data_IF_127182078690
#
_entry.id   IF_127182078690
#
_cell.length_a   1.000
_cell.length_b   1.000
_cell.length_c   1.000
_cell.angle_alpha   90.00
_cell.angle_beta   90.00
_cell.angle_gamma   90.00
#
_symmetry.space_group_name_H-M   'P 1'
#
loop_
_entity.id
_entity.type
_entity.pdbx_description
1 polymer ?
#
# COMPACT_ATOMS: atom_id res chain seq x y z
N UNK A 1 -14.80 -16.34 22.74
CA UNK A 1 -15.24 -15.62 22.08
C UNK A 1 -14.63 -16.11 21.16
N UNK A 2 -15.40 -16.40 19.91
CA UNK A 2 -15.07 -16.81 18.52
C UNK A 2 -14.82 -15.24 17.91
N UNK A 3 -13.39 -15.13 16.95
CA UNK A 3 -13.33 -14.24 16.23
C UNK A 3 -14.24 -14.88 14.70
N UNK A 4 -15.57 -13.67 14.53
CA UNK A 4 -16.36 -14.46 13.42
C UNK A 4 -14.79 -14.20 12.09
N UNK A 5 -14.74 -15.37 11.07
CA UNK A 5 -14.11 -15.16 10.56
C UNK A 5 -14.62 -14.29 9.20
N UNK A 6 -13.79 -12.91 9.05
CA UNK A 6 -14.48 -12.02 8.37
C UNK A 6 -14.01 -12.38 6.88
N UNK A 7 -14.74 -12.73 5.74
CA UNK A 7 -14.03 -13.07 4.91
C UNK A 7 -13.50 -11.80 4.16
N UNK A 8 -12.28 -12.11 3.47
CA UNK A 8 -11.11 -11.17 2.85
C UNK A 8 -11.59 -11.15 2.05
N UNK A 9 -12.12 -9.40 1.78
CA UNK A 9 -11.74 -9.03 0.50
C UNK A 9 -10.02 -9.21 -0.40
N UNK A 10 -9.78 -9.58 -1.61
CA UNK A 10 -8.81 -9.14 -2.55
C UNK A 10 -8.82 -7.95 -2.85
N UNK A 11 -7.76 -7.35 -3.42
CA UNK A 11 -7.84 -5.83 -3.69
C UNK A 11 -8.37 -5.79 -4.80
N UNK A 12 -8.68 -4.64 -5.43
CA UNK A 12 -8.96 -4.65 -6.79
C UNK A 12 -8.03 -3.34 -7.36
N UNK A 13 -8.18 -3.82 -8.58
CA UNK A 13 -7.27 -2.40 -9.59
C UNK A 13 -8.39 -1.96 -10.88
N UNK A 14 -7.92 -0.45 -10.67
CA UNK A 14 -8.87 0.03 -11.88
C UNK A 14 -7.74 1.09 -12.38
N UNK A 15 -7.83 0.83 -13.86
CA UNK A 15 -7.30 1.11 -14.89
C UNK A 15 -8.55 2.27 -15.71
N UNK A 16 -7.62 3.44 -15.81
CA UNK A 16 -7.97 4.37 -16.56
C UNK A 16 -7.40 4.75 -17.74
N UNK A 17 -7.55 4.65 -18.93
CA UNK A 17 -7.28 4.99 -20.35
C UNK A 17 -6.54 6.67 -20.47
N UNK A 18 -7.68 7.35 -19.85
CA UNK A 18 -7.41 8.79 -20.09
C UNK A 18 -7.01 9.60 -18.67
N UNK A 19 -6.79 10.71 -18.71
CA UNK A 19 -6.94 11.40 -17.52
C UNK A 19 -8.00 12.26 -17.36
N UNK A 20 -8.30 12.34 -16.05
CA UNK A 20 -9.64 12.95 -15.64
C UNK A 20 -9.40 14.35 -15.98
N UNK A 21 -10.63 15.20 -16.63
CA UNK A 21 -10.31 16.26 -16.46
C UNK A 21 -11.35 17.39 -15.29
N UNK A 22 -11.55 18.31 -15.02
CA UNK A 22 -12.07 18.42 -13.88
C UNK A 22 -13.71 17.80 -13.33
N UNK A 23 -14.25 17.85 -14.99
CA UNK A 23 -15.63 17.08 -15.19
C UNK A 23 -15.79 15.92 -14.10
N UNK A 24 -14.87 15.27 -14.80
CA UNK A 24 -14.79 13.45 -14.66
C UNK A 24 -14.20 13.65 -13.60
N UNK A 25 -13.23 13.93 -12.78
CA UNK A 25 -12.44 14.22 -11.44
C UNK A 25 -13.63 14.30 -10.01
N UNK A 26 -14.71 15.21 -10.87
CA UNK A 26 -15.75 15.04 -9.84
C UNK A 26 -16.28 14.32 -9.87
N UNK A 27 -16.49 13.15 -11.00
CA UNK A 27 -17.22 11.95 -10.73
C UNK A 27 -16.94 10.72 -10.37
N UNK A 28 -15.11 11.05 -10.51
CA UNK A 28 -14.66 10.03 -10.19
C UNK A 28 -14.62 10.20 -8.28
N UNK A 29 -14.31 11.41 -7.61
CA UNK A 29 -14.70 12.02 -6.34
C UNK A 29 -15.70 11.29 -5.59
N UNK A 30 -17.16 11.63 -6.84
CA UNK A 30 -18.28 10.79 -6.04
C UNK A 30 -18.41 10.01 -5.64
N UNK A 31 -17.76 8.86 -6.76
CA UNK A 31 -17.96 7.25 -6.70
C UNK A 31 -16.99 6.73 -5.36
N UNK A 32 -16.03 7.16 -5.28
CA UNK A 32 -15.06 7.01 -4.48
C UNK A 32 -15.92 7.92 -2.27
N UNK A 33 -16.62 9.03 -3.08
CA UNK A 33 -17.18 9.43 -1.31
C UNK A 33 -18.41 8.15 -1.27
N UNK A 34 -19.14 7.74 -2.48
CA UNK A 34 -20.49 6.78 -1.62
C UNK A 34 -19.75 5.54 -1.97
N UNK A 35 -18.99 4.93 -2.23
CA UNK A 35 -17.87 3.39 -2.11
C UNK A 35 -17.65 3.02 -0.53
N UNK A 36 -18.09 1.91 -0.31
CA UNK A 36 -17.57 1.30 1.08
C UNK A 36 -16.29 0.87 0.85
N UNK A 37 -15.67 0.92 2.72
CA UNK A 37 -14.40 0.24 1.95
C UNK A 37 -14.83 -0.94 3.32
N UNK A 38 -14.22 -2.01 2.24
CA UNK A 38 -14.44 -3.77 2.81
C UNK A 38 -13.03 -3.98 4.09
N UNK A 39 -12.14 -2.65 3.67
CA UNK A 39 -10.56 -3.47 4.17
C UNK A 39 -10.36 -2.73 5.91
N UNK A 40 -9.83 -3.06 6.91
CA UNK A 40 -9.67 -2.55 8.29
C UNK A 40 -8.27 -2.86 8.55
N UNK A 41 -8.05 -2.32 10.03
CA UNK A 41 -6.47 -3.05 10.08
C UNK A 41 -6.25 -4.11 10.12
N UNK A 42 -5.06 -4.56 9.82
CA UNK A 42 -4.85 -5.90 9.80
C UNK A 42 -4.37 -6.51 11.30
N UNK A 43 -4.76 -7.75 11.95
CA UNK A 43 -4.33 -7.94 13.28
C UNK A 43 -4.10 -9.65 13.36
N UNK A 44 -2.87 -9.95 12.52
CA UNK A 44 -2.24 -11.25 12.60
C UNK A 44 -2.30 -11.95 14.02
N UNK A 45 -2.51 -13.14 14.77
CA UNK A 45 -2.45 -13.21 15.99
C UNK A 45 -1.33 -14.06 15.91
N UNK A 46 -0.62 -14.61 15.02
CA UNK A 46 1.21 -15.30 14.87
C UNK A 46 2.00 -14.79 14.58
N UNK A 47 3.23 -15.45 14.09
CA UNK A 47 4.40 -14.63 13.42
C UNK A 47 3.91 -14.22 12.47
N UNK A 48 4.29 -13.17 11.78
CA UNK A 48 4.03 -12.72 9.95
C UNK A 48 5.70 -12.92 9.31
N UNK A 49 5.19 -13.46 8.36
CA UNK A 49 6.57 -12.66 6.93
C UNK A 49 6.18 -11.70 6.42
N UNK A 50 7.70 -10.69 6.08
CA UNK A 50 7.65 -9.79 5.38
C UNK A 50 7.64 -10.28 3.80
N UNK A 51 7.21 -9.25 2.70
CA UNK A 51 7.89 -9.43 1.55
C UNK A 51 8.42 -8.10 1.04
N UNK A 52 9.74 -8.15 0.80
CA UNK A 52 10.69 -7.13 0.64
C UNK A 52 11.52 -6.62 1.81
N UNK A 53 13.14 -6.54 1.37
CA UNK A 53 13.49 -6.41 2.74
C UNK A 53 14.46 -5.30 1.84
N UNK A 54 14.04 -4.21 1.16
CA UNK A 54 14.30 -2.81 1.28
C UNK A 54 14.57 -1.72 2.30
N UNK A 55 14.01 -0.78 2.24
CA UNK A 55 13.99 -0.10 3.51
C UNK A 55 12.81 0.61 4.06
N UNK A 56 11.82 0.12 3.25
CA UNK A 56 10.18 -0.30 3.72
C UNK A 56 10.42 -1.44 4.70
N UNK A 57 11.40 -2.35 4.18
CA UNK A 57 11.23 -3.96 5.02
C UNK A 57 11.94 -3.87 6.38
N UNK A 58 12.98 -2.88 6.31
CA UNK A 58 13.66 -2.27 7.42
C UNK A 58 12.72 -1.87 8.69
N UNK A 59 12.15 -0.53 8.08
CA UNK A 59 11.69 -0.28 9.01
C UNK A 59 10.02 -0.60 9.41
N UNK A 60 9.94 -1.88 8.92
CA UNK A 60 9.01 -2.91 9.32
C UNK A 60 9.25 -4.03 10.07
N UNK A 61 10.54 -4.25 9.95
CA UNK A 61 11.70 -5.40 11.24
C UNK A 61 11.35 -4.34 12.37
N UNK A 62 11.94 -3.47 12.43
CA UNK A 62 12.45 -2.10 13.20
C UNK A 62 11.04 -2.04 14.28
N UNK A 63 9.86 -1.85 13.45
CA UNK A 63 8.61 -1.91 13.84
C UNK A 63 7.94 -3.19 14.68
N UNK A 64 8.16 -4.03 14.01
CA UNK A 64 7.55 -5.36 14.96
C UNK A 64 8.19 -5.62 15.81
N UNK A 65 9.73 -5.63 16.15
CA UNK A 65 10.45 -5.71 17.23
C UNK A 65 10.29 -4.78 18.09
N UNK A 66 9.59 -3.69 18.15
CA UNK A 66 9.14 -2.82 19.00
C UNK A 66 8.34 -2.71 19.49
N UNK A 67 7.13 -2.99 18.90
CA UNK A 67 5.67 -3.54 19.44
C UNK A 67 5.49 -4.99 19.61
N UNK A 68 6.60 -5.94 19.97
CA UNK A 68 6.98 -6.88 20.10
C UNK A 68 6.19 -7.83 19.55
N UNK A 69 5.99 -7.96 18.13
CA UNK A 69 5.56 -8.84 17.19
C UNK A 69 6.37 -9.55 16.09
N UNK A 70 6.40 -11.07 16.23
CA UNK A 70 7.77 -11.97 15.74
C UNK A 70 7.74 -12.02 14.54
N UNK A 71 8.35 -11.68 13.61
CA UNK A 71 8.70 -11.90 12.09
C UNK A 71 9.83 -13.16 11.94
N UNK A 72 9.04 -13.94 11.63
CA UNK A 72 9.25 -15.36 10.91
C UNK A 72 10.42 -15.78 10.14
N UNK A 73 9.87 -14.82 8.81
CA UNK A 73 11.11 -14.89 7.31
C UNK A 73 11.11 -13.20 6.98
N UNK A 74 11.66 -13.65 5.80
CA UNK A 74 11.71 -12.47 4.81
C UNK A 74 12.11 -12.99 3.64
N UNK A 75 10.69 -12.44 2.89
CA UNK A 75 10.98 -12.86 1.13
C UNK A 75 11.52 -11.69 0.50
N UNK A 76 12.48 -11.80 -0.41
CA UNK A 76 12.85 -11.05 -1.40
C UNK A 76 13.40 -11.44 -2.40
N UNK A 77 13.28 -11.05 -3.83
CA UNK A 77 13.94 -11.65 -5.06
C UNK A 77 15.39 -11.62 -4.76
N UNK A 78 16.06 -10.93 -3.92
CA UNK A 78 17.68 -10.91 -3.73
C UNK A 78 18.08 -11.97 -2.62
N UNK A 79 17.49 -12.77 -2.10
CA UNK A 79 17.59 -13.29 -0.89
C UNK A 79 18.89 -13.52 -0.76
N UNK A 80 19.98 -14.24 -1.27
CA UNK A 80 21.28 -14.18 -1.11
C UNK A 80 22.11 -13.15 -0.71
N UNK A 81 22.09 -11.85 -1.47
CA UNK A 81 22.16 -10.55 -1.11
C UNK A 81 21.71 -10.13 0.83
N UNK A 82 20.33 -10.29 0.79
CA UNK A 82 20.04 -9.34 1.96
C UNK A 82 20.16 -10.52 2.95
N UNK A 83 20.36 -12.17 3.11
CA UNK A 83 20.71 -12.74 4.09
C UNK A 83 21.82 -12.77 4.92
N UNK A 84 23.29 -11.96 3.59
CA UNK A 84 24.44 -11.61 3.85
C UNK A 84 24.55 -10.13 4.58
N UNK A 85 23.40 -9.61 4.55
CA UNK A 85 23.56 -8.14 5.12
C UNK A 85 23.38 -7.94 6.90
N UNK A 86 23.97 -7.82 7.31
CA UNK A 86 24.44 -7.68 9.03
C UNK A 86 23.05 -7.74 9.41
N UNK A 87 22.21 -6.31 9.25
CA UNK A 87 21.10 -5.87 9.87
C UNK A 87 19.76 -7.14 9.67
N UNK A 88 19.79 -7.97 8.75
CA UNK A 88 18.78 -9.14 8.73
C UNK A 88 19.54 -10.76 9.28
N UNK A 89 20.87 -10.13 9.87
CA UNK A 89 21.19 -11.48 10.94
C UNK A 89 20.39 -12.28 12.13
N UNK A 90 20.57 -13.18 11.91
CA UNK A 90 19.15 -13.85 12.47
C UNK A 90 18.35 -14.41 11.80
N UNK A 91 17.48 -13.46 10.79
CA UNK A 91 16.47 -13.93 10.25
C UNK A 91 16.21 -14.87 9.18
N UNK A 92 15.43 -15.48 8.74
CA UNK A 92 15.60 -16.68 7.74
C UNK A 92 15.19 -15.27 6.40
N UNK A 93 15.76 -15.97 5.46
CA UNK A 93 15.31 -14.93 3.81
C UNK A 93 15.47 -15.97 2.82
N UNK A 94 14.13 -15.93 2.10
CA UNK A 94 14.05 -16.93 1.18
C UNK A 94 13.57 -15.79 -0.31
N UNK A 95 13.61 -16.77 -1.44
CA UNK A 95 12.89 -15.78 -2.71
C UNK A 95 11.78 -16.39 -2.84
N UNK A 96 10.91 -15.57 -2.90
CA UNK A 96 9.67 -15.53 -3.78
C UNK A 96 8.91 -16.96 -4.25
N UNK A 97 9.74 -17.35 -5.39
CA UNK A 97 9.56 -19.05 -5.48
C UNK A 97 9.66 -20.26 -3.94
N UNK A 98 10.46 -19.93 -2.87
CA UNK A 98 9.95 -20.42 -1.86
C UNK A 98 9.00 -20.14 -1.20
N UNK A 99 8.01 -19.35 -1.39
CA UNK A 99 6.99 -18.37 -0.65
C UNK A 99 5.62 -19.14 -0.50
N UNK A 100 5.54 -20.53 -1.83
CA UNK A 100 4.71 -21.73 -1.75
C UNK A 100 4.96 -22.59 -0.52
N UNK A 101 3.34 -22.23 -0.44
CA UNK A 101 3.03 -23.00 0.79
C UNK A 101 3.09 -22.11 2.42
N UNK A 102 3.73 -20.86 2.48
CA UNK A 102 3.65 -20.11 3.64
C UNK A 102 2.35 -19.94 4.60
N UNK A 103 2.55 -21.10 5.80
CA UNK A 103 1.19 -21.01 6.45
C UNK A 103 0.89 -19.98 7.35
N UNK A 104 1.61 -18.93 7.23
CA UNK A 104 1.54 -17.32 7.92
C UNK A 104 0.93 -16.07 6.88
N UNK A 105 0.62 -15.26 7.74
CA UNK A 105 0.03 -14.13 7.28
C UNK A 105 1.65 -13.46 6.26
N UNK A 106 1.45 -12.59 5.14
CA UNK A 106 2.27 -12.29 4.57
C UNK A 106 2.42 -10.73 4.60
N UNK A 107 2.91 -9.42 5.03
CA UNK A 107 2.69 -8.21 5.15
C UNK A 107 4.15 -7.55 4.37
N UNK A 108 3.20 -7.18 2.63
CA UNK A 108 3.70 -6.50 1.73
C UNK A 108 4.67 -5.13 1.94
N UNK A 109 5.93 -5.13 2.01
CA UNK A 109 6.54 -3.75 2.36
C UNK A 109 7.57 -3.39 1.39
N UNK A 110 6.88 -4.03 -0.10
CA UNK A 110 7.05 -2.90 -1.36
C UNK A 110 6.69 -2.18 -1.96
N UNK A 111 7.22 -0.77 -2.29
CA UNK A 111 6.26 0.50 -2.73
C UNK A 111 7.01 0.46 -4.43
N UNK A 112 7.78 -0.50 -5.07
CA UNK A 112 8.52 -0.25 -6.53
C UNK A 112 8.11 -0.89 -7.23
N UNK A 113 6.31 -1.49 -6.68
CA UNK A 113 6.28 -2.59 -7.32
C UNK A 113 4.28 -2.21 -7.39
N UNK A 114 3.58 -2.49 -7.82
CA UNK A 114 2.25 -2.57 -8.08
C UNK A 114 1.78 -3.57 -7.12
N UNK A 115 0.76 -3.14 -6.08
CA UNK A 115 0.22 -4.31 -5.17
C UNK A 115 -0.73 -5.34 -5.52
N UNK A 116 -1.72 -4.59 -6.30
CA UNK A 116 -2.32 -5.82 -6.79
C UNK A 116 -2.18 -6.96 -7.48
N UNK A 117 -0.85 -6.43 -8.44
CA UNK A 117 -0.65 -7.78 -9.09
C UNK A 117 0.31 -9.04 -8.42
N UNK A 118 0.97 -8.49 -7.24
CA UNK A 118 2.09 -8.90 -6.13
C UNK A 118 0.85 -9.58 -5.20
N UNK A 119 -0.18 -9.03 -4.62
CA UNK A 119 -1.37 -9.65 -4.06
C UNK A 119 -1.75 -11.00 -4.29
N UNK A 120 -2.25 -11.36 -6.13
CA UNK A 120 -2.75 -11.89 -6.58
C UNK A 120 -1.53 -13.32 -7.06
N UNK A 121 -0.13 -12.50 -7.27
CA UNK A 121 0.78 -13.68 -7.18
C UNK A 121 1.43 -14.61 -6.47
N UNK A 122 1.14 -14.04 -5.39
CA UNK A 122 1.02 -14.34 -3.58
C UNK A 122 -0.01 -15.28 -3.50
N UNK A 123 -1.33 -15.30 -4.15
CA UNK A 123 -2.45 -16.14 -3.72
C UNK A 123 -2.56 -16.65 -4.43
N UNK A 124 -2.05 -16.83 -5.73
CA UNK A 124 -1.48 -18.11 -6.51
C UNK A 124 -0.56 -18.98 -6.05
N UNK A 125 0.65 -18.28 -5.39
CA UNK A 125 1.17 -19.51 -4.88
C UNK A 125 0.97 -19.95 -3.38
N UNK A 126 -0.57 -20.23 -3.26
CA UNK A 126 -1.21 -20.48 -1.58
C UNK A 126 -0.74 -19.75 -0.82
N UNK A 127 -0.23 -18.69 -0.99
CA UNK A 127 -0.47 -17.88 0.75
C UNK A 127 -1.90 -17.32 0.86
N UNK A 128 -2.10 -17.88 2.19
CA UNK A 128 -3.79 -17.82 2.55
C UNK A 128 -4.12 -16.16 2.99
N UNK A 129 -3.04 -15.38 3.29
CA UNK A 129 -3.29 -13.94 3.52
C UNK A 129 -2.21 -13.22 3.52
N UNK A 130 -2.55 -11.81 2.63
CA UNK A 130 -1.41 -11.14 1.99
C UNK A 130 -1.99 -9.87 2.33
N UNK A 131 -1.25 -9.37 3.15
CA UNK A 131 -1.56 -7.69 3.50
C UNK A 131 -0.30 -6.38 3.15
N UNK A 132 -0.85 -5.00 3.14
CA UNK A 132 0.31 -4.24 2.99
C UNK A 132 0.26 -3.97 4.44
N UNK A 133 1.84 -3.86 4.82
CA UNK A 133 2.53 -3.94 5.72
C UNK A 133 1.76 -2.52 6.81
N UNK A 134 1.58 -1.45 6.02
CA UNK A 134 1.20 -0.20 7.21
C UNK A 134 -0.97 -0.71 7.78
N UNK A 135 -1.19 -1.63 7.10
CA UNK A 135 -2.53 -1.72 7.45
C UNK A 135 -2.32 -2.74 8.58
N UNK A 136 -1.42 -3.48 8.61
CA UNK A 136 -0.87 -3.86 9.76
C UNK A 136 -0.48 -3.32 10.98
N UNK A 137 0.60 -2.25 10.53
CA UNK A 137 1.15 -1.04 11.26
C UNK A 137 -0.16 -0.30 12.32
N UNK A 138 -1.11 -0.10 10.88
CA UNK A 138 -2.17 0.86 12.03
C UNK A 138 -3.07 0.34 13.36
N UNK A 139 -2.81 -1.10 12.97
CA UNK A 139 -3.50 -1.78 14.14
C UNK A 139 -3.22 -1.98 15.57
N UNK A 140 -1.72 -1.05 15.33
CA UNK A 140 -0.92 -0.91 16.66
C UNK A 140 -0.78 0.25 16.98
N UNK A 141 -1.57 1.09 16.32
CA UNK A 141 -1.66 2.93 16.88
C UNK A 141 -1.57 3.36 17.92
N UNK A 142 -2.32 2.66 18.87
CA UNK A 142 -2.22 2.86 20.63
C UNK A 142 -0.80 2.57 21.23
N UNK A 143 0.31 1.73 20.39
CA UNK A 143 1.60 1.39 20.87
C UNK A 143 2.61 2.04 20.36
N UNK A 144 2.58 2.47 18.59
CA UNK A 144 3.00 3.07 18.17
C UNK A 144 2.88 3.82 17.15
N UNK A 145 3.63 5.14 16.84
CA UNK A 145 3.37 5.96 16.55
C UNK A 145 3.48 6.26 14.70
N UNK A 146 3.68 5.21 14.26
CA UNK A 146 3.94 4.90 13.04
C UNK A 146 2.65 5.13 12.79
N UNK A 147 2.11 5.62 11.43
CA UNK A 147 1.15 5.94 10.84
C UNK A 147 1.53 5.81 9.37
N UNK A 148 0.15 5.70 8.38
CA UNK A 148 0.69 6.31 6.86
C UNK A 148 -1.04 7.04 6.81
N UNK A 149 -1.67 7.05 7.96
CA UNK A 149 -2.68 7.77 7.67
C UNK A 149 -4.45 7.27 6.55
N UNK A 150 -3.55 6.17 6.13
CA UNK A 150 -4.42 5.39 5.00
C UNK A 150 -5.95 4.83 4.83
N UNK A 151 -6.21 4.68 6.40
CA UNK A 151 -7.98 4.54 6.32
C UNK A 151 -8.38 5.50 6.39
N UNK A 152 -9.16 6.37 5.51
CA UNK A 152 -10.61 7.58 5.71
C UNK A 152 -11.85 6.96 6.08
N UNK A 153 -12.36 7.59 6.94
CA UNK A 153 -13.35 7.29 7.26
C UNK A 153 -14.20 8.13 6.05
N UNK A 154 -15.78 7.25 5.76
CA UNK A 154 -16.86 8.20 4.94
C UNK A 154 -16.09 9.50 4.48
N UNK A 155 -16.10 10.21 3.12
CA UNK A 155 -16.04 11.45 3.65
C UNK A 155 -17.22 12.49 3.76
N UNK A 156 -17.51 12.97 4.35
CA UNK A 156 -18.78 13.88 4.49
C UNK A 156 -18.96 14.88 3.50
N UNK A 157 -20.01 15.86 3.60
CA UNK A 157 -20.43 16.74 2.73
C UNK A 157 -19.42 17.49 2.63
N UNK A 158 -18.55 17.62 3.38
CA UNK A 158 -17.70 18.97 3.93
C UNK A 158 -16.55 18.52 3.03
N UNK A 159 -16.32 17.38 3.59
CA UNK A 159 -14.84 17.05 2.71
C UNK A 159 -14.94 16.69 1.28
N UNK A 160 -16.08 16.15 0.70
CA UNK A 160 -16.28 16.27 -0.69
C UNK A 160 -16.26 17.62 -1.38
N UNK A 161 -16.95 18.31 -1.28
CA UNK A 161 -16.99 19.97 -1.26
C UNK A 161 -15.64 20.65 -1.41
N UNK A 162 -14.97 20.47 0.06
CA UNK A 162 -13.62 21.08 -0.26
C UNK A 162 -12.58 20.13 -1.09
N UNK A 163 -12.83 19.17 -1.63
CA UNK A 163 -11.87 18.20 -1.93
C UNK A 163 -11.95 18.67 -3.38
N UNK A 164 -13.46 18.75 -4.02
CA UNK A 164 -13.61 18.82 -5.04
C UNK A 164 -13.27 20.04 -5.99
N UNK A 165 -13.43 21.48 -5.12
CA UNK A 165 -13.18 22.57 -5.00
C UNK A 165 -11.50 22.75 -5.13
N UNK A 166 -10.56 21.77 -4.18
CA UNK A 166 -8.84 21.68 -4.87
C UNK A 166 -8.98 20.66 -5.98
N UNK A 167 -9.79 19.99 -6.79
CA UNK A 167 -9.31 19.04 -7.59
C UNK A 167 -10.00 19.74 -8.87
N UNK A 168 -10.78 21.29 -8.74
CA UNK A 168 -11.03 22.31 -9.82
C UNK A 168 -10.09 22.84 -10.12
N UNK A 169 -9.49 23.11 -9.13
CA UNK A 169 -8.19 24.64 -9.41
C UNK A 169 -7.11 24.08 -9.15
N UNK A 170 -6.90 23.03 -9.85
CA UNK A 170 -5.84 22.25 -10.32
C UNK A 170 -5.26 22.11 -12.03
N UNK A 171 -4.05 22.68 -11.98
CA UNK A 171 -3.12 23.54 -13.28
C UNK A 171 -3.60 22.36 -14.23
N UNK A 172 -3.50 21.51 -14.07
CA UNK A 172 -3.58 20.19 -15.10
C UNK A 172 -4.10 18.56 -14.07
N UNK A 173 -4.62 18.01 -15.37
CA UNK A 173 -5.70 16.72 -14.98
C UNK A 173 -4.48 15.46 -14.48
N UNK A 174 -3.39 15.52 -14.59
CA UNK A 174 -2.33 14.50 -14.36
C UNK A 174 -2.24 14.42 -12.77
N UNK A 175 -2.16 15.70 -12.37
CA UNK A 175 -2.51 15.96 -11.18
C UNK A 175 -3.52 15.80 -10.45
N UNK A 176 -4.82 16.08 -11.08
CA UNK A 176 -6.19 15.16 -10.74
C UNK A 176 -6.18 13.99 -10.26
N UNK A 177 -5.75 13.05 -11.71
CA UNK A 177 -5.48 11.57 -11.57
C UNK A 177 -4.33 11.11 -10.52
N UNK A 178 -3.36 11.85 -9.91
CA UNK A 178 -2.21 11.11 -9.31
C UNK A 178 -3.02 11.70 -7.62
N UNK A 179 -4.19 12.83 -6.89
CA UNK A 179 -4.62 12.55 -6.50
C UNK A 179 -5.84 11.54 -5.99
N UNK A 180 -6.60 11.55 -7.17
CA UNK A 180 -7.78 10.25 -7.33
C UNK A 180 -6.98 8.89 -6.99
N UNK A 181 -5.92 8.48 -7.38
CA UNK A 181 -5.02 7.45 -7.24
C UNK A 181 -4.71 7.09 -5.69
N UNK A 182 -4.73 8.13 -5.02
CA UNK A 182 -4.23 8.64 -3.73
C UNK A 182 -5.44 8.39 -2.93
N UNK A 183 -6.52 9.00 -2.66
CA UNK A 183 -7.53 8.74 -2.15
C UNK A 183 -8.87 7.38 -2.73
N UNK A 184 -8.08 6.96 -4.00
CA UNK A 184 -9.16 5.71 -3.93
C UNK A 184 -8.06 4.25 -2.93
N UNK A 185 -6.82 4.54 -2.67
CA UNK A 185 -6.20 3.65 -2.07
C UNK A 185 -6.44 4.18 -0.84
N UNK A 186 -6.66 5.38 -0.45
CA UNK A 186 -7.23 5.96 0.96
C UNK A 186 -8.27 5.24 1.64
N UNK A 187 -9.32 5.39 0.89
CA UNK A 187 -10.76 5.37 0.84
C UNK A 187 -11.43 3.97 0.67
N UNK A 188 -11.12 3.30 -0.72
CA UNK A 188 -11.78 1.89 -0.46
C UNK A 188 -10.53 0.98 -1.00
N UNK A 189 -9.05 0.69 -0.40
CA UNK A 189 -8.11 0.06 -1.14
C UNK A 189 -8.39 -0.19 -2.36
N UNK A 190 -8.51 0.34 -3.30
CA UNK A 190 -8.66 0.22 -4.80
C UNK A 190 -7.35 0.91 -5.36
N UNK A 191 -6.25 -0.24 -6.26
CA UNK A 191 -5.78 0.40 -6.96
C UNK A 191 -5.40 0.93 -8.43
N UNK A 192 -5.83 2.21 -8.38
CA UNK A 192 -6.18 3.02 -9.57
C UNK A 192 -5.04 3.67 -10.16
N UNK A 193 -4.91 3.33 -11.40
CA UNK A 193 -3.58 3.59 -12.59
C UNK A 193 -4.66 4.43 -13.69
N UNK A 194 -4.04 5.95 -13.95
CA UNK A 194 -3.85 6.55 -15.31
C UNK A 194 -3.07 6.09 -16.43
N UNK A 195 -2.98 5.70 -17.37
CA UNK A 195 -2.15 5.80 -18.35
C UNK A 195 -1.01 6.56 -18.97
N UNK A 196 -1.63 7.96 -18.83
CA UNK A 196 -1.14 8.82 -18.72
C UNK A 196 -0.40 10.02 -17.76
N UNK A 197 -0.63 8.81 -16.67
CA UNK A 197 -0.43 10.05 -15.37
C UNK A 197 0.54 8.35 -14.30
N UNK A 198 1.56 7.99 -15.03
CA UNK A 198 2.59 6.77 -14.02
C UNK A 198 3.16 7.71 -12.63
N UNK A 199 3.32 7.17 -11.65
CA UNK A 199 3.97 7.01 -10.57
C UNK A 199 5.51 7.09 -10.71
N UNK A 200 6.26 8.09 -10.51
CA UNK A 200 7.31 7.58 -11.38
C UNK A 200 8.63 8.26 -10.02
N UNK A 201 8.97 6.83 -9.35
CA UNK A 201 9.69 7.21 -8.21
C UNK A 201 10.50 8.20 -8.23
N UNK A 202 11.71 8.27 -9.24
CA UNK A 202 12.52 8.97 -9.60
C UNK A 202 12.70 10.22 -9.51
N UNK A 203 11.24 10.90 -9.19
CA UNK A 203 10.50 12.53 -9.95
C UNK A 203 9.64 12.60 -8.71
N UNK A 204 10.18 12.09 -7.43
CA UNK A 204 9.38 12.33 -6.04
C UNK A 204 9.10 13.33 -5.31
N UNK A 205 10.04 14.31 -5.54
CA UNK A 205 10.23 15.62 -4.88
C UNK A 205 10.51 16.75 -5.59
N UNK A 206 11.41 16.25 -7.03
CA UNK A 206 11.67 17.76 -8.15
C UNK A 206 10.61 17.47 -9.02
N UNK A 207 9.79 17.95 -9.74
CA UNK A 207 9.68 18.16 -11.00
C UNK A 207 10.73 18.68 -12.40
N UNK A 208 10.90 17.64 -13.65
CA UNK A 208 12.18 17.98 -14.40
C UNK A 208 12.62 19.39 -14.57
N UNK A 209 11.47 20.58 -14.54
CA UNK A 209 11.87 21.76 -14.47
C UNK A 209 12.74 22.25 -13.42
N UNK A 210 12.26 22.00 -12.03
CA UNK A 210 13.00 22.00 -11.12
C UNK A 210 14.08 21.31 -10.92
N UNK A 211 14.08 20.26 -11.73
CA UNK A 211 15.45 19.25 -11.72
C UNK A 211 16.71 20.38 -12.17
N UNK A 212 16.16 20.61 -13.71
CA UNK A 212 16.99 21.35 -14.51
C UNK A 212 17.35 22.82 -14.26
N UNK A 213 17.65 23.41 -13.14
CA UNK A 213 17.57 24.44 -12.35
C UNK A 213 18.62 24.28 -11.49
N UNK A 214 18.94 23.03 -10.71
CA UNK A 214 19.45 22.46 -9.90
C UNK A 214 21.07 21.82 -10.08
N UNK A 215 21.18 21.26 -11.41
CA UNK A 215 22.20 20.88 -12.07
C UNK A 215 23.31 22.10 -12.75
#
# INVERSE_FOLDING_TARGET
MFAAHIPRFAHTARRFDQLPDGAEARRLLATLAQSPCWFAPARPAGPIALYGAGSLGRLARDFLKQVGHELALVIDRDAERIAADPEWAGVRVVTPSRASHIAMPIAVSVVTSPYVPLERTLHDLGVAEVVPFYDFAESFRQRHPLSNGWFALPLTADDFASTAAVLERWHDDMSRAHHLQFLAWRRVREEWTFTEAPVVQGRRYFMPEIAAVLT
#
